data_IF_310654566532
#
_entry.id   IF_310654566532
#
_cell.length_a   1.000
_cell.length_b   1.000
_cell.length_c   1.000
_cell.angle_alpha   90.00
_cell.angle_beta   90.00
_cell.angle_gamma   90.00
#
_symmetry.space_group_name_H-M   'P 1'
#
loop_
_entity.id
_entity.type
_entity.pdbx_description
1 polymer ?
#
# COMPACT_ATOMS: atom_id res chain seq x y z
N UNK A 1 50.88 -25.49 -36.22
CA UNK A 1 51.33 -25.37 -35.26
C UNK A 1 51.39 -23.20 -35.76
N UNK A 2 50.19 -22.39 -35.41
CA UNK A 2 50.85 -21.49 -36.46
C UNK A 2 50.18 -20.06 -35.06
N UNK A 3 51.27 -19.08 -35.00
CA UNK A 3 51.36 -18.50 -34.11
C UNK A 3 51.26 -17.02 -34.59
N UNK A 4 49.76 -16.70 -34.15
CA UNK A 4 49.54 -15.13 -34.69
C UNK A 4 49.95 -14.00 -33.69
N UNK A 5 50.31 -13.09 -33.81
CA UNK A 5 50.96 -12.08 -32.93
C UNK A 5 49.71 -11.03 -32.21
N UNK A 6 49.34 -10.75 -31.09
CA UNK A 6 48.58 -9.67 -30.24
C UNK A 6 48.97 -8.36 -30.78
N UNK A 7 47.84 -7.62 -30.97
CA UNK A 7 48.03 -6.26 -30.98
C UNK A 7 48.69 -5.39 -30.10
N UNK A 8 49.20 -4.45 -29.92
CA UNK A 8 49.43 -3.08 -29.17
C UNK A 8 48.41 -2.74 -28.76
N UNK A 9 48.48 -2.24 -27.34
CA UNK A 9 47.35 -1.37 -26.64
C UNK A 9 48.30 -0.11 -26.58
N UNK A 10 47.67 0.97 -27.36
CA UNK A 10 48.17 2.47 -27.33
C UNK A 10 47.23 2.54 -25.90
N UNK A 11 48.52 3.49 -25.66
CA UNK A 11 48.36 4.78 -24.57
C UNK A 11 47.78 5.78 -24.13
N UNK A 12 46.81 5.00 -23.06
CA UNK A 12 45.80 6.37 -22.37
C UNK A 12 46.82 7.51 -22.07
N UNK A 13 46.65 8.35 -22.50
CA UNK A 13 47.70 10.21 -22.22
C UNK A 13 46.74 10.53 -20.52
N UNK A 14 47.21 10.84 -19.74
CA UNK A 14 47.18 11.50 -18.63
C UNK A 14 46.56 12.92 -18.96
N UNK A 15 45.19 13.48 -18.40
CA UNK A 15 44.50 14.88 -19.10
C UNK A 15 45.18 15.21 -17.44
N UNK A 16 45.39 16.63 -17.87
CA UNK A 16 45.87 17.36 -16.46
C UNK A 16 44.88 18.50 -15.82
N UNK A 17 44.23 18.44 -14.32
CA UNK A 17 44.04 18.98 -13.71
C UNK A 17 44.25 21.23 -13.89
N UNK A 18 42.94 21.01 -14.29
CA UNK A 18 43.44 22.92 -14.37
C UNK A 18 42.20 23.02 -13.63
N UNK A 19 42.25 23.94 -12.79
CA UNK A 19 41.57 25.10 -11.59
C UNK A 19 41.18 25.65 -12.07
N UNK A 20 39.74 25.37 -11.98
CA UNK A 20 39.11 27.09 -12.27
C UNK A 20 38.80 27.52 -11.20
N UNK A 21 39.58 28.40 -10.25
CA UNK A 21 39.09 29.35 -9.26
C UNK A 21 38.32 30.94 -10.23
N UNK A 22 36.95 30.47 -9.73
CA UNK A 22 35.98 32.04 -9.94
C UNK A 22 36.41 32.82 -9.03
N UNK A 23 36.43 34.50 -9.21
CA UNK A 23 36.31 35.38 -8.38
C UNK A 23 34.89 35.12 -7.42
N UNK A 24 35.14 35.39 -6.66
CA UNK A 24 33.92 35.97 -5.87
C UNK A 24 33.65 37.69 -6.16
N UNK A 25 32.57 38.05 -6.72
CA UNK A 25 32.46 39.39 -6.74
C UNK A 25 31.53 39.72 -5.70
N UNK A 26 31.91 40.25 -4.83
CA UNK A 26 30.81 41.03 -3.57
C UNK A 26 29.89 42.14 -4.39
N UNK A 27 28.75 41.31 -4.09
CA UNK A 27 27.60 42.91 -4.37
C UNK A 27 27.02 43.64 -2.98
N UNK A 28 27.04 44.75 -2.90
CA UNK A 28 27.13 45.91 -1.93
C UNK A 28 25.89 45.61 -1.55
N UNK A 29 25.65 45.91 -0.42
CA UNK A 29 24.17 45.66 0.89
C UNK A 29 23.51 47.13 -0.04
N UNK A 30 22.57 47.38 -0.17
CA UNK A 30 21.60 48.55 -0.41
C UNK A 30 21.34 48.62 0.95
N UNK A 31 21.65 49.94 1.47
CA UNK A 31 21.13 49.96 2.84
C UNK A 31 19.52 50.93 2.47
N UNK A 32 18.24 50.59 2.22
CA UNK A 32 16.83 51.82 2.69
C UNK A 32 16.91 52.07 3.44
N UNK A 33 17.30 53.45 3.75
CA UNK A 33 16.82 54.34 4.58
C UNK A 33 15.11 54.62 4.45
N UNK A 34 14.11 54.47 5.63
CA UNK A 34 13.02 54.72 5.68
C UNK A 34 13.07 55.90 6.79
N UNK A 35 12.79 56.76 6.71
CA UNK A 35 13.18 58.04 7.81
C UNK A 35 11.61 58.31 7.89
N UNK A 36 11.05 58.68 9.32
CA UNK A 36 10.11 58.92 9.76
C UNK A 36 8.93 59.23 9.32
N UNK A 37 8.10 59.57 10.01
CA UNK A 37 7.08 60.34 10.78
C UNK A 37 6.52 60.00 11.89
N UNK A 38 6.64 61.04 12.97
CA UNK A 38 6.20 60.88 14.26
C UNK A 38 4.55 61.10 14.27
N UNK A 39 3.45 60.90 15.08
CA UNK A 39 2.13 61.96 15.28
C UNK A 39 1.27 61.21 16.87
N UNK A 40 2.07 61.82 17.54
CA UNK A 40 1.18 61.48 18.91
C UNK A 40 0.33 61.96 18.78
N UNK A 41 -1.04 61.67 19.65
CA UNK A 41 -1.92 62.25 21.06
C UNK A 41 -2.80 60.46 21.27
N UNK A 42 -2.50 61.00 23.02
CA UNK A 42 -3.53 60.26 23.20
C UNK A 42 -4.97 60.51 23.56
N UNK A 43 -5.87 59.14 24.08
CA UNK A 43 -7.49 59.13 24.42
C UNK A 43 -7.69 58.09 25.52
N UNK A 44 -7.07 58.37 26.56
CA UNK A 44 -7.90 57.21 27.73
C UNK A 44 -9.06 56.99 27.75
N UNK A 45 -9.93 56.09 27.93
CA UNK A 45 -10.96 55.75 28.37
C UNK A 45 -11.05 54.41 29.21
N UNK A 46 -11.16 54.44 30.25
CA UNK A 46 -11.61 53.19 31.36
C UNK A 46 -12.66 52.58 30.94
N UNK A 47 -12.81 50.92 31.03
CA UNK A 47 -14.40 50.80 31.09
C UNK A 47 -14.24 49.08 31.07
N UNK A 48 -14.65 48.38 33.29
CA UNK A 48 -14.25 47.22 32.57
C UNK A 48 -15.16 46.48 32.20
N UNK A 49 -15.51 45.23 31.89
CA UNK A 49 -15.73 43.93 32.94
C UNK A 49 -15.40 42.81 32.73
N UNK A 50 -15.55 41.98 33.60
CA UNK A 50 -14.91 40.43 33.68
C UNK A 50 -16.31 40.20 33.32
N UNK A 51 -16.25 38.48 32.24
CA UNK A 51 -16.66 37.81 32.14
C UNK A 51 -16.60 37.04 32.17
N UNK A 52 -17.09 36.29 33.63
CA UNK A 52 -16.85 34.88 34.31
C UNK A 52 -17.77 34.23 33.50
N UNK A 53 -17.73 33.42 32.57
CA UNK A 53 -18.51 32.01 31.78
C UNK A 53 -18.30 31.33 32.38
N UNK A 54 -19.22 30.79 33.49
CA UNK A 54 -19.41 29.58 34.39
C UNK A 54 -20.29 28.69 33.48
N UNK A 55 -19.69 27.87 32.58
CA UNK A 55 -20.67 26.83 32.10
C UNK A 55 -21.21 25.72 33.23
N UNK A 56 -22.61 25.94 33.41
CA UNK A 56 -23.34 25.58 34.25
C UNK A 56 -23.72 23.86 33.20
N UNK A 57 -22.90 22.72 33.20
CA UNK A 57 -23.84 21.80 32.43
C UNK A 57 -24.80 21.32 33.23
N UNK A 58 -26.00 21.16 32.51
CA UNK A 58 -27.50 20.75 33.06
C UNK A 58 -27.08 19.03 33.15
N UNK A 59 -27.27 18.35 34.21
CA UNK A 59 -27.02 16.88 34.33
C UNK A 59 -28.65 16.86 34.49
N UNK A 60 -29.80 16.95 33.87
CA UNK A 60 -30.90 16.78 33.50
C UNK A 60 -31.46 16.34 32.36
N UNK A 61 -30.58 15.98 31.47
CA UNK A 61 -30.70 15.47 29.95
C UNK A 61 -30.50 13.82 29.14
N UNK A 62 -29.81 13.71 30.86
CA UNK A 62 -29.35 11.73 30.85
C UNK A 62 -30.37 10.85 31.17
N UNK A 63 -31.28 11.28 31.55
CA UNK A 63 -32.77 10.75 31.98
C UNK A 63 -33.87 10.38 30.97
N UNK A 64 -33.97 10.72 29.48
CA UNK A 64 -34.85 10.84 28.91
C UNK A 64 -34.39 9.77 27.65
N UNK A 65 -33.18 8.85 28.00
CA UNK A 65 -33.02 8.11 26.59
C UNK A 65 -33.18 6.55 27.04
N UNK A 66 -33.04 6.61 28.08
CA UNK A 66 -33.23 5.03 28.68
C UNK A 66 -34.35 4.04 28.24
N UNK A 67 -35.99 4.67 27.77
CA UNK A 67 -37.08 4.36 28.18
C UNK A 67 -37.34 3.65 26.61
N UNK A 68 -36.74 3.59 25.56
CA UNK A 68 -37.07 3.24 24.27
C UNK A 68 -36.69 2.14 23.52
N UNK A 69 -36.05 1.56 24.23
CA UNK A 69 -34.98 0.27 23.38
C UNK A 69 -34.77 -0.95 24.27
N UNK A 70 -36.03 -1.17 24.89
CA UNK A 70 -36.34 -2.53 25.76
C UNK A 70 -37.98 -2.92 25.21
N UNK A 71 -37.95 -3.12 24.24
CA UNK A 71 -38.81 -4.05 23.45
C UNK A 71 -38.24 -5.58 22.73
N UNK A 72 -38.70 -6.40 23.31
CA UNK A 72 -37.97 -7.74 22.70
C UNK A 72 -39.54 -8.11 21.64
N UNK A 73 -38.96 -8.16 20.42
CA UNK A 73 -39.49 -8.91 19.24
C UNK A 73 -39.54 -10.01 19.20
N UNK A 74 -40.46 -10.81 19.57
CA UNK A 74 -41.00 -11.88 19.44
C UNK A 74 -41.56 -12.01 17.85
N UNK A 75 -40.91 -12.44 17.13
CA UNK A 75 -41.64 -12.46 15.66
C UNK A 75 -40.65 -13.83 15.03
N UNK A 76 -41.40 -14.73 14.73
CA UNK A 76 -41.55 -16.05 14.19
C UNK A 76 -40.59 -15.53 12.80
N UNK A 77 -40.26 -16.90 12.34
CA UNK A 77 -40.46 -16.90 10.59
C UNK A 77 -40.22 -18.07 10.66
N UNK A 78 -40.59 -18.60 9.35
CA UNK A 78 -40.92 -19.86 9.53
C UNK A 78 -39.78 -20.20 8.43
N UNK A 79 -39.32 -21.63 8.70
CA UNK A 79 -38.03 -22.49 7.52
C UNK A 79 -38.61 -22.46 6.70
N UNK A 80 -38.85 -22.57 4.94
CA UNK A 80 -38.61 -22.37 3.63
C UNK A 80 -37.67 -23.38 2.99
N UNK A 81 -37.70 -24.78 3.33
CA UNK A 81 -37.07 -25.54 3.06
C UNK A 81 -37.28 -25.40 1.14
N UNK A 82 -36.38 -24.81 0.13
CA UNK A 82 -36.08 -25.27 -0.74
C UNK A 82 -35.37 -25.99 -1.35
N UNK A 83 -35.47 -27.43 -1.19
CA UNK A 83 -34.93 -28.61 -1.91
C UNK A 83 -34.74 -28.43 -3.59
N UNK A 84 -33.73 -27.58 -3.84
CA UNK A 84 -33.40 -28.06 -5.24
C UNK A 84 -32.34 -29.30 -5.77
N UNK A 85 -33.21 -30.08 -6.81
CA UNK A 85 -33.19 -31.62 -7.03
C UNK A 85 -31.98 -31.48 -8.07
N UNK A 86 -30.36 -30.89 -8.08
CA UNK A 86 -29.70 -31.51 -9.00
C UNK A 86 -29.68 -33.19 -9.50
N UNK A 87 -30.37 -32.82 -10.55
CA UNK A 87 -29.92 -34.32 -11.51
C UNK A 87 -28.34 -34.20 -12.12
N UNK A 88 -27.61 -35.54 -11.49
CA UNK A 88 -26.37 -35.74 -12.20
C UNK A 88 -26.55 -35.93 -13.54
N UNK A 89 -25.35 -35.12 -14.77
CA UNK A 89 -25.19 -35.59 -15.94
C UNK A 89 -25.04 -37.20 -15.93
N UNK A 90 -25.60 -37.54 -16.69
CA UNK A 90 -25.41 -39.04 -17.81
C UNK A 90 -24.24 -39.21 -18.03
N UNK A 91 -23.34 -40.49 -17.17
CA UNK A 91 -22.34 -40.95 -18.04
C UNK A 91 -22.47 -41.51 -18.57
N UNK A 92 -21.36 -41.42 -20.14
CA UNK A 92 -21.47 -41.40 -21.13
C UNK A 92 -20.14 -42.50 -21.51
N UNK A 93 -20.11 -43.98 -21.60
CA UNK A 93 -19.70 -44.90 -22.54
C UNK A 93 -17.99 -44.93 -22.49
N UNK A 94 -17.06 -46.41 -22.72
CA UNK A 94 -15.78 -46.79 -22.30
C UNK A 94 -15.72 -46.21 -23.26
N UNK A 95 -14.13 -46.10 -23.15
CA UNK A 95 -13.07 -45.56 -24.46
C UNK A 95 -12.54 -46.98 -24.33
N UNK A 96 -12.55 -47.46 -25.85
CA UNK A 96 -11.71 -48.23 -26.28
C UNK A 96 -10.43 -47.86 -25.87
N UNK A 97 -9.48 -48.80 -25.22
CA UNK A 97 -7.54 -48.37 -25.05
C UNK A 97 -7.13 -49.23 -26.24
N UNK A 98 -7.30 -48.15 -27.53
CA UNK A 98 -6.15 -48.92 -28.49
C UNK A 98 -4.51 -48.26 -28.03
N UNK A 99 -3.58 -49.44 -27.33
CA UNK A 99 -2.54 -49.29 -27.27
C UNK A 99 -1.76 -48.96 -28.48
N UNK A 100 -1.49 -47.83 -28.77
CA UNK A 100 -0.24 -47.28 -29.50
C UNK A 100 1.04 -47.75 -29.06
N UNK A 101 1.82 -48.47 -29.34
CA UNK A 101 3.36 -48.67 -28.97
C UNK A 101 3.92 -47.60 -29.64
N UNK A 102 4.24 -46.45 -28.49
CA UNK A 102 5.23 -45.26 -28.67
C UNK A 102 6.40 -45.65 -28.38
N UNK A 103 6.98 -45.77 -29.21
CA UNK A 103 8.98 -45.60 -29.68
C UNK A 103 9.12 -44.42 -28.82
N UNK A 104 10.19 -44.99 -27.50
CA UNK A 104 10.95 -43.92 -26.86
C UNK A 104 11.69 -42.80 -27.41
N UNK A 105 11.70 -42.53 -28.42
CA UNK A 105 12.38 -41.73 -29.88
C UNK A 105 11.93 -39.90 -29.71
N UNK A 106 10.68 -39.98 -29.12
CA UNK A 106 9.97 -38.81 -29.06
C UNK A 106 9.90 -37.96 -28.02
N UNK A 107 10.12 -37.89 -27.05
CA UNK A 107 10.50 -37.45 -25.72
C UNK A 107 11.46 -36.28 -25.72
N UNK A 108 12.16 -35.65 -26.45
CA UNK A 108 12.88 -34.89 -26.86
C UNK A 108 12.38 -33.52 -27.38
N UNK A 109 11.42 -34.25 -28.41
CA UNK A 109 10.77 -32.36 -28.68
C UNK A 109 9.45 -32.24 -28.30
N UNK A 110 9.11 -32.83 -27.28
CA UNK A 110 7.92 -32.11 -26.59
C UNK A 110 8.09 -31.27 -25.01
N UNK A 111 9.59 -31.35 -25.31
CA UNK A 111 9.96 -30.39 -23.73
C UNK A 111 10.44 -29.21 -24.30
N UNK A 112 10.84 -28.91 -25.56
CA UNK A 112 11.34 -27.73 -25.91
C UNK A 112 9.98 -26.69 -26.26
N UNK A 113 8.95 -26.72 -26.82
CA UNK A 113 7.71 -26.59 -26.58
C UNK A 113 7.25 -25.73 -25.53
N UNK A 114 7.27 -26.49 -25.00
CA UNK A 114 6.65 -26.11 -23.35
C UNK A 114 7.51 -24.53 -22.35
N UNK A 115 8.41 -24.58 -22.63
CA UNK A 115 9.68 -23.50 -22.50
C UNK A 115 9.36 -22.12 -22.78
N UNK A 116 8.68 -22.28 -24.40
CA UNK A 116 9.04 -21.26 -25.58
C UNK A 116 8.06 -20.13 -24.25
N UNK A 117 6.17 -21.44 -24.50
CA UNK A 117 5.19 -21.03 -24.06
C UNK A 117 5.04 -20.49 -22.84
N UNK A 118 6.02 -21.21 -21.70
CA UNK A 118 5.72 -20.37 -20.41
C UNK A 118 6.91 -18.62 -20.38
N UNK A 119 7.71 -18.88 -21.22
CA UNK A 119 8.60 -17.79 -21.59
C UNK A 119 7.57 -16.31 -21.84
N UNK A 120 6.84 -16.69 -22.84
CA UNK A 120 5.99 -15.81 -23.41
C UNK A 120 4.26 -15.32 -22.58
N UNK A 121 4.16 -16.11 -21.90
CA UNK A 121 3.43 -15.63 -20.58
C UNK A 121 4.01 -14.92 -19.71
N UNK A 122 5.01 -14.77 -18.79
CA UNK A 122 5.51 -13.97 -18.03
C UNK A 122 5.96 -12.43 -18.74
N UNK A 123 6.62 -12.94 -19.76
CA UNK A 123 6.86 -11.34 -20.58
C UNK A 123 5.46 -10.72 -21.13
N UNK A 124 4.15 -11.25 -20.95
CA UNK A 124 2.43 -10.80 -21.20
C UNK A 124 2.05 -10.67 -19.70
N UNK A 125 2.28 -10.91 -18.76
CA UNK A 125 1.93 -10.54 -17.54
C UNK A 125 2.67 -9.37 -17.07
N UNK A 126 4.09 -9.33 -17.29
CA UNK A 126 4.45 -8.48 -17.00
C UNK A 126 4.75 -7.18 -17.77
N UNK A 127 4.59 -6.88 -18.91
CA UNK A 127 3.67 -6.14 -19.86
C UNK A 127 2.58 -5.41 -19.54
N UNK A 128 1.24 -6.41 -19.07
CA UNK A 128 0.02 -5.88 -18.37
C UNK A 128 0.47 -5.13 -17.04
N UNK A 129 1.36 -5.73 -16.33
CA UNK A 129 1.39 -4.96 -14.76
C UNK A 129 2.01 -3.38 -15.35
N UNK A 130 3.20 -3.64 -16.00
CA UNK A 130 3.50 -2.12 -16.22
C UNK A 130 2.79 -0.91 -16.99
N UNK A 131 1.81 -1.50 -17.85
CA UNK A 131 0.68 -0.86 -18.69
C UNK A 131 -0.39 -0.22 -17.34
N UNK A 132 -0.20 -0.97 -16.76
CA UNK A 132 -1.79 -0.58 -15.33
C UNK A 132 -0.98 0.12 -15.28
N UNK A 133 0.54 -0.11 -14.25
CA UNK A 133 0.90 1.21 -13.12
C UNK A 133 1.11 2.29 -14.31
N UNK A 134 1.83 2.65 -15.52
CA UNK A 134 2.08 3.96 -16.17
C UNK A 134 0.22 3.95 -16.26
N UNK A 135 -0.50 3.51 -16.41
CA UNK A 135 -2.32 4.09 -16.31
C UNK A 135 -2.70 4.27 -15.54
N UNK A 136 -2.44 3.88 -14.29
CA UNK A 136 -3.38 4.55 -13.00
C UNK A 136 -2.15 5.90 -12.59
N UNK A 137 -0.68 6.04 -13.18
CA UNK A 137 0.16 7.02 -12.90
C UNK A 137 -0.39 8.31 -13.88
N UNK A 138 -0.64 7.75 -14.51
CA UNK A 138 -1.23 8.89 -15.76
C UNK A 138 -2.70 9.89 -15.33
N UNK A 139 -3.15 8.87 -14.58
CA UNK A 139 -5.00 9.22 -14.07
C UNK A 139 -4.83 10.02 -12.77
N UNK A 140 -3.46 9.94 -12.01
CA UNK A 140 -3.41 10.45 -11.01
C UNK A 140 -2.82 12.09 -11.35
N UNK A 141 -1.22 11.72 -12.70
CA UNK A 141 -1.18 13.10 -12.93
C UNK A 141 -2.05 13.97 -13.91
N UNK A 142 -3.29 13.08 -14.48
CA UNK A 142 -4.41 13.58 -15.50
C UNK A 142 -5.15 14.64 -14.32
N UNK A 143 -5.44 13.83 -13.50
CA UNK A 143 -6.84 14.34 -12.10
C UNK A 143 -6.14 15.56 -11.76
N UNK A 144 -4.82 15.48 -11.58
CA UNK A 144 -3.64 16.57 -10.23
C UNK A 144 -3.67 17.76 -11.61
N UNK A 145 -3.65 17.86 -12.72
CA UNK A 145 -3.44 18.59 -13.37
C UNK A 145 -4.26 19.75 -13.68
N UNK A 146 -5.94 19.02 -13.87
CA UNK A 146 -7.17 19.40 -14.43
C UNK A 146 -7.49 20.51 -13.54
N UNK A 147 -7.04 20.65 -12.46
CA UNK A 147 -7.44 21.77 -11.85
C UNK A 147 -6.81 22.62 -10.93
N UNK A 148 -6.63 24.02 -10.92
CA UNK A 148 -5.76 24.71 -9.77
C UNK A 148 -6.35 24.36 -8.59
N UNK A 149 -7.75 24.35 -7.96
CA UNK A 149 -8.30 24.17 -6.96
C UNK A 149 -9.20 22.52 -6.78
N UNK A 150 -8.26 21.60 -6.36
CA UNK A 150 -8.07 20.48 -6.15
C UNK A 150 -9.39 19.84 -5.10
N UNK A 151 -10.55 19.41 -4.97
CA UNK A 151 -11.24 19.37 -4.14
C UNK A 151 -10.86 17.98 -2.85
N UNK A 152 -11.19 18.15 -1.83
CA UNK A 152 -10.61 17.07 -0.73
C UNK A 152 -10.92 15.56 -1.34
N UNK A 153 -11.98 15.46 -2.36
CA UNK A 153 -12.57 14.44 -3.07
C UNK A 153 -11.70 13.80 -3.99
N UNK A 154 -11.21 14.99 -4.80
CA UNK A 154 -9.89 14.73 -6.19
C UNK A 154 -8.38 14.08 -5.33
N UNK A 155 -8.10 14.87 -4.18
CA UNK A 155 -7.02 14.55 -3.89
C UNK A 155 -7.01 13.13 -3.06
N UNK A 156 -7.75 12.89 -2.44
CA UNK A 156 -8.35 11.27 -1.86
C UNK A 156 -7.95 10.06 -3.72
N UNK A 157 -8.86 10.69 -4.06
CA UNK A 157 -8.48 10.24 -5.32
C UNK A 157 -7.63 9.91 -6.39
N UNK A 158 -6.55 10.57 -6.38
CA UNK A 158 -5.27 10.95 -6.25
C UNK A 158 -4.35 10.18 -5.90
N UNK A 159 -4.57 10.30 -4.68
CA UNK A 159 -3.96 9.09 -3.90
C UNK A 159 -4.09 7.73 -3.81
N UNK A 160 -5.73 7.58 -4.45
CA UNK A 160 -6.03 6.34 -4.66
C UNK A 160 -5.57 5.87 -6.10
N UNK A 161 -5.23 6.53 -6.93
CA UNK A 161 -4.54 6.25 -8.21
C UNK A 161 -3.40 5.45 -8.18
N UNK A 162 -2.47 6.74 -6.99
CA UNK A 162 -1.02 6.17 -6.72
C UNK A 162 -0.78 5.11 -6.65
N UNK A 163 -1.48 4.81 -5.17
CA UNK A 163 -1.55 3.79 -4.35
C UNK A 163 -1.53 2.14 -5.22
N UNK A 164 -2.69 2.38 -6.32
CA UNK A 164 -2.88 1.39 -7.61
C UNK A 164 -2.06 1.61 -8.20
N UNK A 165 -0.91 2.29 -8.93
CA UNK A 165 0.26 2.62 -9.60
C UNK A 165 1.50 1.62 -9.11
N UNK A 166 1.33 2.08 -7.57
CA UNK A 166 2.49 1.22 -6.86
C UNK A 166 2.65 0.12 -7.00
N UNK A 167 1.42 -0.07 -6.40
CA UNK A 167 0.99 -1.81 -6.70
C UNK A 167 1.56 -2.50 -7.91
N UNK A 168 0.69 -2.14 -8.83
CA UNK A 168 1.05 -2.36 -10.03
C UNK A 168 2.51 -2.85 -10.39
N UNK A 169 3.22 -1.57 -10.09
CA UNK A 169 4.82 -1.57 -10.63
C UNK A 169 5.53 -2.93 -9.60
N UNK A 170 4.72 -2.78 -8.04
CA UNK A 170 5.41 -3.68 -7.16
C UNK A 170 5.02 -5.35 -7.54
N UNK A 171 3.72 -5.66 -8.54
CA UNK A 171 3.84 -6.94 -8.96
C UNK A 171 4.58 -6.70 -10.41
N UNK A 172 4.84 -6.31 -11.08
CA UNK A 172 5.60 -6.24 -12.15
C UNK A 172 7.22 -7.00 -11.84
N UNK A 173 7.89 -5.89 -10.67
CA UNK A 173 9.21 -5.86 -9.83
C UNK A 173 8.79 -7.77 -9.75
N UNK A 174 7.95 -8.09 -9.20
CA UNK A 174 7.87 -9.91 -8.73
C UNK A 174 8.27 -10.50 -9.60
N UNK A 175 7.07 -10.37 -10.62
CA UNK A 175 7.32 -10.98 -12.04
C UNK A 175 8.66 -11.02 -12.61
N UNK A 176 9.33 -10.32 -12.54
CA UNK A 176 10.55 -10.08 -13.41
C UNK A 176 11.60 -9.06 -12.65
N UNK A 177 12.40 -9.65 -11.53
CA UNK A 177 13.56 -9.11 -10.49
C UNK A 177 14.55 -8.58 -11.47
N UNK A 178 14.69 -8.84 -12.49
CA UNK A 178 15.99 -8.53 -13.15
C UNK A 178 15.63 -7.95 -14.42
N UNK A 179 14.17 -7.21 -14.45
CA UNK A 179 13.94 -6.08 -15.56
C UNK A 179 13.98 -5.03 -14.71
N UNK A 180 14.80 -3.88 -15.65
CA UNK A 180 15.07 -2.43 -15.36
C UNK A 180 13.47 -1.45 -15.25
N UNK A 181 12.84 -2.42 -16.24
CA UNK A 181 11.51 -1.44 -16.25
C UNK A 181 10.59 -1.62 -15.20
N UNK A 182 10.57 -2.49 -13.90
CA UNK A 182 9.45 -2.81 -13.13
C UNK A 182 10.40 -1.57 -11.83
N UNK A 183 11.31 -1.52 -11.39
CA UNK A 183 12.56 -0.09 -11.12
C UNK A 183 12.05 0.73 -11.96
N UNK A 184 12.19 1.03 -12.83
CA UNK A 184 12.26 2.50 -13.57
C UNK A 184 10.40 2.69 -13.25
N UNK A 185 9.41 2.06 -13.35
CA UNK A 185 7.70 2.56 -13.16
C UNK A 185 8.01 2.82 -11.78
N UNK A 186 8.16 1.94 -10.75
CA UNK A 186 8.13 1.87 -9.13
C UNK A 186 8.85 3.61 -8.65
N UNK A 187 9.71 4.20 -9.22
CA UNK A 187 10.76 4.89 -9.51
C UNK A 187 9.63 6.48 -9.83
N UNK A 188 9.32 5.99 -10.90
CA UNK A 188 8.07 7.44 -11.38
C UNK A 188 6.84 7.66 -10.35
N UNK A 189 6.53 6.37 -9.65
CA UNK A 189 5.03 6.66 -8.97
C UNK A 189 6.12 7.48 -7.49
N UNK A 190 7.06 6.78 -6.99
CA UNK A 190 7.87 7.33 -5.95
C UNK A 190 7.95 8.88 -6.02
N UNK A 191 8.37 9.12 -7.36
CA UNK A 191 8.76 10.41 -7.68
C UNK A 191 7.34 11.32 -7.75
N UNK A 192 5.88 10.95 -8.08
CA UNK A 192 4.99 11.38 -8.05
C UNK A 192 4.13 11.83 -6.61
N UNK A 193 4.65 10.64 -5.70
CA UNK A 193 4.25 10.64 -3.80
C UNK A 193 5.47 11.86 -3.33
N UNK A 194 6.28 11.97 -3.78
CA UNK A 194 7.49 12.83 -3.37
C UNK A 194 6.76 14.10 -3.41
N UNK A 195 5.98 14.74 -3.93
CA UNK A 195 5.25 15.98 -4.27
C UNK A 195 4.09 16.34 -2.43
N UNK A 196 3.43 14.86 -2.30
CA UNK A 196 2.41 14.95 -1.23
C UNK A 196 3.29 14.73 0.28
N UNK A 197 4.13 13.72 -0.13
CA UNK A 197 4.88 12.75 1.12
C UNK A 197 6.41 13.01 0.93
N UNK A 198 7.10 14.24 0.76
CA UNK A 198 8.84 14.43 0.30
C UNK A 198 9.38 13.52 0.91
N UNK A 199 9.38 12.69 2.06
CA UNK A 199 10.38 11.32 2.51
C UNK A 199 10.43 10.39 1.90
N UNK A 200 9.09 10.75 0.97
CA UNK A 200 9.87 9.04 -0.38
C UNK A 200 10.51 9.25 -1.27
N UNK A 201 11.07 10.28 -1.32
CA UNK A 201 11.95 11.23 -2.41
C UNK A 201 13.31 9.38 -2.61
N UNK A 202 13.80 9.88 -1.36
CA UNK A 202 15.02 8.65 -1.78
C UNK A 202 14.68 7.18 -2.06
N UNK A 203 13.51 6.84 -2.05
CA UNK A 203 12.60 5.61 -2.56
C UNK A 203 12.88 5.61 -4.11
N UNK A 204 12.55 6.94 -5.05
CA UNK A 204 12.51 7.41 -6.24
C UNK A 204 13.72 6.78 -6.25
N UNK A 205 14.81 7.77 -5.85
CA UNK A 205 16.14 8.02 -6.22
C UNK A 205 16.74 6.46 -6.56
N UNK A 206 16.70 5.50 -5.20
CA UNK A 206 17.10 4.13 -5.05
C UNK A 206 16.46 3.26 -6.13
N UNK A 207 15.29 3.36 -6.91
CA UNK A 207 14.72 2.41 -7.44
C UNK A 207 15.64 3.14 -8.93
N UNK A 208 15.29 4.49 -9.71
CA UNK A 208 15.79 4.86 -10.74
C UNK A 208 17.41 4.18 -10.78
N UNK A 209 18.49 4.34 -9.76
CA UNK A 209 19.54 3.79 -9.57
C UNK A 209 19.80 2.73 -10.18
N UNK A 210 19.00 2.22 -9.20
CA UNK A 210 18.62 0.20 -9.30
C UNK A 210 18.43 -0.26 -11.28
N UNK A 211 17.53 0.74 -11.40
CA UNK A 211 17.11 0.58 -13.04
C UNK A 211 18.29 1.06 -13.46
N UNK A 212 19.11 2.18 -13.72
CA UNK A 212 20.51 2.13 -14.27
C UNK A 212 21.24 0.97 -14.47
N UNK A 213 21.51 0.25 -12.97
CA UNK A 213 22.53 -0.49 -13.08
C UNK A 213 21.77 -1.86 -13.83
N UNK A 214 20.68 -2.11 -14.17
CA UNK A 214 19.76 -3.59 -14.60
C UNK A 214 19.96 -2.79 -16.22
N UNK A 215 20.67 -1.31 -16.51
CA UNK A 215 20.78 -1.47 -18.36
C UNK A 215 19.55 -0.44 -18.73
N UNK A 216 18.61 0.07 -18.02
CA UNK A 216 17.69 0.88 -18.37
C UNK A 216 18.06 2.46 -18.94
N UNK A 217 18.43 2.42 -20.04
CA UNK A 217 18.61 3.35 -20.88
C UNK A 217 17.56 4.96 -20.38
N UNK A 218 18.32 6.07 -19.60
CA UNK A 218 17.15 6.97 -19.35
C UNK A 218 15.99 6.27 -18.58
N UNK A 219 16.13 6.12 -17.53
CA UNK A 219 14.82 5.72 -16.91
C UNK A 219 14.62 7.20 -16.30
N UNK A 220 13.41 7.18 -17.54
CA UNK A 220 12.66 9.02 -17.58
C UNK A 220 12.12 9.33 -16.25
N UNK A 221 12.38 10.25 -15.57
CA UNK A 221 12.04 11.46 -14.96
C UNK A 221 10.41 11.00 -14.84
N UNK A 222 9.52 11.17 -14.15
CA UNK A 222 8.42 11.58 -14.26
C UNK A 222 8.27 12.49 -14.83
N UNK A 223 6.72 12.65 -15.69
CA UNK A 223 6.47 13.91 -16.17
C UNK A 223 6.52 14.99 -14.85
N UNK A 224 7.64 16.00 -15.45
CA UNK A 224 7.56 17.23 -14.09
C UNK A 224 6.15 17.57 -13.77
N UNK A 225 5.11 17.31 -13.37
CA UNK A 225 4.57 17.44 -12.59
C UNK A 225 4.48 19.00 -11.57
N UNK A 226 3.82 19.76 -11.98
CA UNK A 226 3.85 20.93 -10.94
C UNK A 226 3.13 20.35 -9.61
N UNK A 227 3.82 20.29 -8.87
CA UNK A 227 3.03 20.16 -7.26
C UNK A 227 1.59 19.66 -7.66
N UNK A 228 2.17 18.19 -7.18
CA UNK A 228 0.57 17.36 -7.49
C UNK A 228 -0.86 17.47 -6.62
N UNK A 229 -0.16 17.93 -5.49
CA UNK A 229 -1.22 18.38 -4.58
C UNK A 229 -0.82 19.78 -3.42
N UNK A 230 -1.23 21.07 -3.41
CA UNK A 230 -0.64 22.31 -2.52
C UNK A 230 -1.79 21.70 -0.92
N UNK A 231 -1.55 21.05 -0.24
CA UNK A 231 -2.48 20.40 0.79
C UNK A 231 -1.48 21.81 1.97
N UNK A 232 -3.03 22.19 2.26
CA UNK A 232 -2.49 22.71 3.83
C UNK A 232 -1.82 22.22 5.28
N UNK A 233 -0.77 22.81 5.78
CA UNK A 233 -0.53 21.78 6.59
C UNK A 233 -1.21 21.09 7.43
N UNK A 234 -2.03 21.47 7.76
CA UNK A 234 -3.16 20.94 8.81
C UNK A 234 -3.83 19.57 8.19
N UNK A 235 -3.71 19.50 6.78
CA UNK A 235 -4.66 18.22 6.25
C UNK A 235 -3.39 16.99 6.15
N UNK A 236 -2.00 17.38 5.73
CA UNK A 236 -1.04 17.01 6.23
C UNK A 236 -0.55 15.85 6.76
N UNK A 237 -0.95 15.95 7.97
CA UNK A 237 -0.94 15.68 9.58
C UNK A 237 -2.18 14.64 9.57
N UNK A 238 -3.56 14.70 8.92
CA UNK A 238 -4.43 13.55 8.68
C UNK A 238 -4.36 12.38 7.68
N UNK A 239 -3.93 12.65 6.76
CA UNK A 239 -3.73 12.10 5.63
C UNK A 239 -2.17 10.86 5.52
N UNK A 240 -1.04 11.19 6.72
CA UNK A 240 -0.16 10.09 6.68
C UNK A 240 -0.63 8.68 7.05
N UNK A 241 -1.63 8.08 7.35
CA UNK A 241 -2.03 6.62 6.98
C UNK A 241 -2.48 6.29 5.99
N UNK A 242 -2.77 7.19 5.27
CA UNK A 242 -3.39 6.82 3.18
C UNK A 242 -2.57 6.06 2.55
N UNK A 243 -1.09 6.42 2.99
CA UNK A 243 0.36 5.95 2.19
C UNK A 243 0.99 5.47 2.94
N UNK A 244 0.87 5.37 4.44
CA UNK A 244 1.73 4.47 5.16
C UNK A 244 1.57 2.59 4.73
N UNK A 245 0.37 2.44 4.35
CA UNK A 245 0.59 0.99 4.34
C UNK A 245 1.03 0.12 3.04
N UNK A 246 1.50 0.80 1.93
CA UNK A 246 2.51 0.29 0.81
C UNK A 246 4.05 0.86 0.78
N UNK A 247 4.51 1.14 2.05
CA UNK A 247 6.03 1.53 2.05
C UNK A 247 6.56 1.01 3.08
N UNK A 248 6.67 -0.48 3.06
CA UNK A 248 7.82 -1.53 3.34
C UNK A 248 8.42 -1.69 1.91
N UNK A 249 9.65 -1.03 2.08
CA UNK A 249 10.88 -1.53 0.34
C UNK A 249 11.21 -2.67 1.03
N UNK A 250 11.61 -3.73 -0.38
CA UNK A 250 12.51 -4.72 0.17
C UNK A 250 13.92 -4.26 0.28
N UNK A 251 14.20 -5.13 2.07
CA UNK A 251 15.43 -5.40 2.41
C UNK A 251 15.81 -6.78 1.95
N UNK A 252 16.99 -7.15 1.43
CA UNK A 252 17.40 -8.27 1.16
C UNK A 252 17.64 -9.09 2.60
N UNK A 253 16.75 -10.53 1.90
CA UNK A 253 16.84 -11.16 3.31
C UNK A 253 16.70 -11.47 4.71
N UNK A 254 15.33 -11.21 4.89
CA UNK A 254 14.84 -11.34 6.52
C UNK A 254 13.43 -12.17 5.90
N UNK A 255 13.33 -13.80 6.58
CA UNK A 255 12.01 -14.24 6.48
C UNK A 255 10.77 -13.21 6.34
N UNK A 256 10.05 -12.99 5.07
CA UNK A 256 9.40 -12.12 5.27
C UNK A 256 7.77 -12.81 5.38
N UNK A 257 6.82 -12.15 6.15
CA UNK A 257 5.22 -12.75 5.94
C UNK A 257 4.43 -11.16 4.95
N UNK A 258 3.82 -12.48 4.20
CA UNK A 258 3.64 -11.34 2.94
C UNK A 258 2.36 -10.40 3.55
N UNK A 259 2.24 -9.31 3.95
CA UNK A 259 1.13 -8.41 3.97
C UNK A 259 0.32 -8.12 2.20
N UNK A 260 -0.11 -8.95 1.69
CA UNK A 260 -0.26 -8.35 0.69
C UNK A 260 -1.95 -8.16 0.75
N UNK A 261 -2.17 -6.78 1.30
CA UNK A 261 -3.34 -6.01 0.94
C UNK A 261 -4.02 -6.31 -0.55
N UNK A 262 -4.39 -7.43 -1.11
CA UNK A 262 -5.39 -7.88 -2.04
C UNK A 262 -6.41 -6.97 -2.17
N UNK A 263 -7.35 -6.61 -2.93
CA UNK A 263 -8.70 -6.33 -3.17
C UNK A 263 -9.80 -7.41 -2.70
N UNK A 264 -9.04 -8.08 -1.88
CA UNK A 264 -9.97 -9.32 -1.11
C UNK A 264 -11.17 -8.24 -0.26
N UNK A 265 -12.22 -9.33 -0.48
CA UNK A 265 -13.09 -8.74 0.25
C UNK A 265 -13.21 -8.82 2.05
N UNK A 266 -12.03 -8.98 2.19
CA UNK A 266 -11.37 -9.21 3.33
C UNK A 266 -10.81 -8.01 4.30
N UNK A 267 -11.40 -7.76 5.00
CA UNK A 267 -10.53 -7.02 6.54
C UNK A 267 -9.06 -7.62 7.36
N UNK A 268 -8.39 -7.01 7.40
CA UNK A 268 -7.20 -7.68 7.96
C UNK A 268 -6.64 -6.67 9.12
N UNK A 269 -6.70 -7.21 10.57
CA UNK A 269 -5.74 -6.71 11.72
C UNK A 269 -5.20 -7.53 12.56
N UNK A 270 -4.69 -7.35 13.73
CA UNK A 270 -3.91 -7.85 14.49
C UNK A 270 -4.04 -7.23 15.73
N UNK A 271 -3.99 -8.72 16.97
CA UNK A 271 -3.67 -8.55 18.38
C UNK A 271 -3.33 -9.31 18.88
N UNK A 272 -2.55 -9.12 20.46
CA UNK A 272 -1.98 -9.66 20.98
C UNK A 272 -2.61 -10.56 22.26
N UNK A 273 -2.70 -12.30 22.23
CA UNK A 273 -3.11 -12.99 23.17
C UNK A 273 -1.45 -12.79 24.55
N UNK A 274 -1.88 -12.69 25.82
CA UNK A 274 -0.70 -12.11 26.91
C UNK A 274 -0.72 -13.93 27.71
N UNK A 275 0.56 -14.26 27.44
CA UNK A 275 0.58 -15.44 28.25
C UNK A 275 0.03 -15.60 29.52
N UNK A 276 -0.39 -17.16 29.26
CA UNK A 276 -1.24 -17.56 30.39
C UNK A 276 -2.82 -16.86 31.00
N UNK A 277 -3.12 -16.57 29.23
CA UNK A 277 -4.63 -16.22 29.35
C UNK A 277 -5.25 -17.17 28.00
N UNK A 278 -6.69 -16.78 28.55
CA UNK A 278 -7.57 -17.95 27.64
C UNK A 278 -8.35 -17.05 25.94
N UNK A 279 -8.52 -15.85 26.52
CA UNK A 279 -9.28 -15.18 25.53
C UNK A 279 -8.37 -13.53 25.70
N UNK A 280 -9.25 -13.23 24.40
CA UNK A 280 -8.47 -11.92 24.18
C UNK A 280 -10.05 -10.91 23.22
N UNK A 281 -10.65 -10.04 23.88
CA UNK A 281 -11.48 -9.18 23.17
C UNK A 281 -10.74 -8.26 22.29
N UNK A 282 -10.89 -7.96 20.88
CA UNK A 282 -11.31 -7.26 19.82
C UNK A 282 -12.21 -6.37 19.80
N UNK A 283 -11.70 -4.55 19.60
CA UNK A 283 -12.98 -3.81 19.74
C UNK A 283 -12.86 -3.63 18.09
N UNK A 284 -14.02 -4.22 17.49
CA UNK A 284 -14.10 -3.66 16.13
C UNK A 284 -15.61 -3.83 15.08
N UNK A 285 -15.82 -2.21 15.52
CA UNK A 285 -17.11 -1.63 15.04
C UNK A 285 -17.88 -2.53 13.95
N UNK A 286 -17.34 -2.66 12.62
CA UNK A 286 -17.54 -2.94 11.61
C UNK A 286 -17.82 -4.91 11.78
N UNK A 287 -17.63 -5.21 12.42
CA UNK A 287 -18.59 -6.73 12.45
C UNK A 287 -19.91 -6.52 12.62
N UNK A 288 -20.17 -7.81 11.54
CA UNK A 288 -22.07 -8.00 11.22
C UNK A 288 -22.08 -9.96 12.06
N UNK A 289 -23.48 -9.86 12.55
CA UNK A 289 -23.78 -11.63 12.14
C UNK A 289 -22.91 -12.26 11.68
N UNK A 290 -23.16 -11.89 10.00
CA UNK A 290 -23.03 -12.65 8.96
C UNK A 290 -21.22 -12.77 8.91
N UNK A 291 -20.59 -11.85 9.51
CA UNK A 291 -19.57 -11.37 9.53
C UNK A 291 -18.37 -12.75 9.44
N UNK A 292 -17.80 -13.51 8.53
CA UNK A 292 -16.72 -14.48 8.44
C UNK A 292 -15.53 -14.05 9.43
N UNK A 293 -14.79 -15.07 10.52
CA UNK A 293 -13.54 -14.21 10.68
C UNK A 293 -13.02 -15.73 10.72
N UNK A 294 -11.29 -15.28 10.29
CA UNK A 294 -10.34 -16.30 10.38
C UNK A 294 -9.35 -15.74 11.53
N UNK A 295 -8.80 -17.17 12.38
CA UNK A 295 -7.86 -16.31 12.66
C UNK A 295 -6.47 -17.19 12.93
N UNK A 296 -5.08 -16.59 12.98
CA UNK A 296 -4.03 -17.52 12.89
C UNK A 296 -2.89 -16.88 13.66
N UNK A 297 -1.89 -17.77 14.59
CA UNK A 297 -0.86 -17.32 14.93
C UNK A 297 0.36 -17.69 14.09
N UNK A 298 1.57 -16.85 13.58
CA UNK A 298 2.89 -17.08 12.82
C UNK A 298 3.80 -18.25 13.87
N UNK A 299 3.18 -18.18 15.65
CA UNK A 299 3.94 -18.88 16.46
C UNK A 299 2.73 -18.67 17.16
N UNK A 300 3.18 -20.35 17.09
CA UNK A 300 2.19 -21.29 18.34
C UNK A 300 3.10 -22.66 18.87
N UNK A 301 3.99 -22.10 20.37
CA UNK A 301 4.81 -22.90 20.72
C UNK A 301 4.24 -24.10 21.28
N UNK A 302 3.10 -23.95 21.60
CA UNK A 302 2.55 -25.01 22.75
C UNK A 302 1.41 -25.99 22.03
N UNK A 303 1.43 -25.56 20.77
CA UNK A 303 0.08 -26.37 19.47
C UNK A 303 -1.31 -26.07 20.02
N UNK A 304 -1.48 -24.63 20.51
CA UNK A 304 -2.92 -23.92 21.18
C UNK A 304 -3.69 -23.47 19.86
N UNK A 305 -5.00 -24.19 19.88
CA UNK A 305 -5.70 -23.93 18.81
C UNK A 305 -6.54 -22.81 19.06
N UNK A 306 -6.71 -21.70 18.51
CA UNK A 306 -7.19 -20.55 18.45
C UNK A 306 -8.60 -20.57 17.17
N UNK A 307 -9.59 -19.93 18.19
CA UNK A 307 -10.87 -19.85 17.66
C UNK A 307 -11.77 -18.46 17.95
N UNK A 308 -13.07 -18.27 17.38
CA UNK A 308 -13.51 -17.08 17.85
C UNK A 308 -14.57 -17.25 18.76
N UNK A 309 -14.72 -17.03 19.71
CA UNK A 309 -15.35 -17.31 21.00
C UNK A 309 -17.03 -16.68 21.04
N UNK A 310 -16.86 -15.26 20.92
CA UNK A 310 -18.12 -14.60 20.85
C UNK A 310 -18.50 -13.59 19.98
N UNK A 311 -18.41 -13.03 19.08
CA UNK A 311 -18.98 -11.99 17.86
C UNK A 311 -20.63 -10.96 18.34
N UNK A 312 -20.31 -9.74 18.44
CA UNK A 312 -21.09 -8.58 18.57
C UNK A 312 -21.13 -7.70 17.86
N UNK A 313 -22.14 -7.70 17.02
CA UNK A 313 -22.53 -6.93 15.79
C UNK A 313 -22.22 -5.60 16.20
N UNK A 314 -21.33 -4.23 16.10
CA UNK A 314 -21.28 -3.32 15.86
C UNK A 314 -20.18 -2.76 17.35
N UNK A 315 -19.80 -4.11 17.69
CA UNK A 315 -19.28 -3.74 18.83
C UNK A 315 -17.56 -4.62 18.34
N UNK A 316 -17.92 -5.84 18.14
CA UNK A 316 -16.71 -6.56 18.15
C UNK A 316 -16.69 -7.94 18.57
N UNK A 317 -15.29 -8.54 18.92
CA UNK A 317 -15.55 -10.17 18.96
C UNK A 317 -14.43 -10.46 19.65
N UNK A 318 -14.65 -11.63 20.11
CA UNK A 318 -13.57 -12.33 21.17
C UNK A 318 -12.78 -13.44 20.46
N UNK A 319 -11.38 -13.55 20.67
CA UNK A 319 -10.63 -14.71 20.56
C UNK A 319 -10.76 -15.49 21.47
N UNK A 320 -10.74 -16.48 21.31
CA UNK A 320 -10.04 -18.01 22.72
C UNK A 320 -9.39 -18.53 21.92
N UNK A 321 -8.72 -19.62 22.90
CA UNK A 321 -7.88 -20.54 22.79
C UNK A 321 -7.83 -21.71 23.80
N UNK A 322 -7.55 -22.59 23.05
CA UNK A 322 -7.97 -24.05 24.06
C UNK A 322 -7.07 -24.35 25.60
N UNK A 323 -6.32 -23.74 25.63
CA UNK A 323 -5.39 -23.34 26.60
C UNK A 323 -4.71 -22.38 26.55
N UNK A 324 -4.26 -21.97 28.22
CA UNK A 324 -3.12 -20.75 28.39
C UNK A 324 -2.08 -20.99 27.87
N UNK A 325 -1.34 -20.21 26.55
CA UNK A 325 -0.32 -19.94 26.61
C UNK A 325 1.05 -19.91 27.30
N UNK A 326 2.04 -20.60 27.35
CA UNK A 326 3.36 -20.23 27.59
C UNK A 326 3.98 -19.14 27.81
N UNK A 327 3.89 -18.23 26.18
CA UNK A 327 4.07 -17.30 25.66
C UNK A 327 2.98 -16.51 24.88
N UNK A 328 3.52 -15.19 24.65
CA UNK A 328 1.94 -14.01 24.08
C UNK A 328 2.16 -14.61 22.98
N UNK A 329 1.05 -14.40 22.18
CA UNK A 329 0.71 -15.20 21.11
C UNK A 329 0.40 -13.44 20.14
N UNK A 330 0.95 -13.88 19.16
CA UNK A 330 0.76 -12.55 17.90
C UNK A 330 -0.25 -13.28 17.12
N UNK A 331 -1.70 -12.67 17.11
CA UNK A 331 -3.03 -13.36 16.44
C UNK A 331 -2.93 -12.01 15.87
N UNK A 332 -3.02 -12.85 14.19
CA UNK A 332 -3.77 -12.63 12.92
C UNK A 332 -5.27 -12.71 12.98
N UNK A 333 -6.07 -11.81 12.05
CA UNK A 333 -7.51 -12.20 12.14
C UNK A 333 -7.30 -11.25 10.57
N UNK A 334 -9.21 -12.25 10.15
CA UNK A 334 -9.06 -11.70 8.45
C UNK A 334 -10.51 -11.80 8.78
N UNK A 335 -11.22 -10.69 8.42
CA UNK A 335 -12.87 -10.64 8.03
C UNK A 335 -13.23 -11.18 7.07
N UNK A 336 -13.98 -11.80 6.29
CA UNK A 336 -14.48 -11.86 4.67
C UNK A 336 -15.93 -11.58 4.76
N UNK A 337 -16.29 -10.90 3.66
CA UNK A 337 -17.57 -10.60 3.34
C UNK A 337 -18.12 -11.62 2.17
#
# INVERSE_FOLDING_TARGET
MILTPLPDIEYYRCMPSSLFEQPIIAQPAQVVQQAQSAHQLPVSIAGATHVKTAAHFSLKLIALYTALFFTPIAGAFALNTYSSSFKAPTLLSPVSQQAQDTSVADITQASTNSLADAQNTQSNDLNYELSLANGFLQKAVDLSNATTDQTPQDKETIVGYLNQALEAANRAMSLAPDDARGYSSRGRVYQAISAIKPEVKPLADSDFAKAQQLGAQNPTSAPETQNPTEYLPTQQASENYALNSIIAGPQEQLSTTVTGQSDANAQKGHVALEAGKTDVVVSYPQVKDTTQLYVTTDKNPDGVTLYVKNKEAGTGFTIGATAPPSAPLDITWWEIQ
#
